data_IF_731277025494
#
_entry.id   IF_731277025494
#
_cell.length_a   1.000
_cell.length_b   1.000
_cell.length_c   1.000
_cell.angle_alpha   90.00
_cell.angle_beta   90.00
_cell.angle_gamma   90.00
#
_symmetry.space_group_name_H-M   'P 1'
#
loop_
_entity.id
_entity.type
_entity.pdbx_description
1 polymer ?
#
# COMPACT_ATOMS: atom_id res chain seq x y z
N UNK A 1 23.43 -8.60 0.72
CA UNK A 1 22.23 -7.18 -0.06
C UNK A 1 21.15 -7.30 0.26
N UNK A 2 20.45 -8.88 0.15
CA UNK A 2 18.81 -9.30 0.04
C UNK A 2 17.99 -9.07 1.25
N UNK A 3 18.81 -9.39 2.64
CA UNK A 3 18.07 -8.66 3.81
C UNK A 3 18.14 -7.16 3.83
N UNK A 4 18.62 -6.31 3.38
CA UNK A 4 18.60 -5.08 3.36
C UNK A 4 17.56 -4.72 2.15
N UNK A 5 16.99 -5.46 1.39
CA UNK A 5 15.99 -5.39 0.64
C UNK A 5 14.76 -5.28 1.50
N UNK A 6 14.75 -6.35 1.84
CA UNK A 6 13.50 -7.29 2.70
C UNK A 6 13.41 -5.92 3.67
N UNK A 7 14.20 -5.53 4.39
CA UNK A 7 14.16 -4.48 5.53
C UNK A 7 13.76 -3.01 5.07
N UNK A 8 13.89 -2.72 3.87
CA UNK A 8 13.60 -1.75 3.66
C UNK A 8 12.22 -1.73 2.66
N UNK A 9 11.85 -2.65 2.11
CA UNK A 9 10.07 -3.07 1.86
C UNK A 9 9.70 -2.99 3.16
N UNK A 10 9.89 -3.70 4.36
CA UNK A 10 8.75 -4.20 5.11
C UNK A 10 8.54 -2.97 6.01
N UNK A 11 9.85 -2.17 6.14
CA UNK A 11 9.85 -0.80 6.52
C UNK A 11 9.04 0.07 6.00
N UNK A 12 8.92 0.16 4.74
CA UNK A 12 8.01 1.76 4.06
C UNK A 12 6.96 0.89 3.67
N UNK A 13 6.38 -0.68 3.40
CA UNK A 13 5.31 -0.85 3.26
C UNK A 13 4.15 -0.96 5.04
N UNK A 14 4.82 -1.51 5.79
CA UNK A 14 4.03 -1.01 7.25
C UNK A 14 4.07 -0.10 7.59
N UNK A 15 4.98 1.61 7.23
CA UNK A 15 4.96 2.65 7.54
C UNK A 15 3.77 3.54 6.35
N UNK A 16 3.65 3.06 4.95
CA UNK A 16 2.67 3.31 4.37
C UNK A 16 1.23 2.81 4.52
N UNK A 17 1.00 1.80 5.14
CA UNK A 17 -0.11 0.87 5.88
C UNK A 17 -0.44 1.51 6.75
N UNK A 18 0.01 2.02 7.85
CA UNK A 18 0.10 3.39 9.19
C UNK A 18 -0.15 4.39 9.14
N UNK A 19 0.37 4.86 7.79
CA UNK A 19 -0.38 6.25 7.32
C UNK A 19 -1.56 6.24 6.73
N UNK A 20 -2.19 5.12 6.15
CA UNK A 20 -3.62 4.75 5.36
C UNK A 20 -4.97 4.39 6.60
N UNK A 21 -4.40 3.92 7.37
CA UNK A 21 -5.09 3.56 8.72
C UNK A 21 -5.62 4.90 9.70
N UNK A 22 -4.42 5.47 9.71
CA UNK A 22 -4.50 6.69 10.28
C UNK A 22 -5.06 8.24 10.01
N UNK A 23 -4.84 7.89 8.21
CA UNK A 23 -5.85 8.85 7.66
C UNK A 23 -7.40 7.98 7.58
N UNK A 24 -7.41 7.23 7.59
CA UNK A 24 -8.87 6.63 7.98
C UNK A 24 -9.73 7.27 9.47
N UNK A 25 -9.16 6.73 10.27
CA UNK A 25 -9.42 7.32 11.74
C UNK A 25 -9.93 8.27 11.55
N UNK A 26 -8.27 9.69 11.43
CA UNK A 26 -8.21 11.02 11.62
C UNK A 26 -9.62 11.87 10.95
N UNK A 27 -10.16 11.40 9.38
CA UNK A 27 -11.18 11.66 8.88
C UNK A 27 -12.50 11.55 9.18
N UNK A 28 -12.67 9.91 9.87
CA UNK A 28 -14.00 9.52 10.76
C UNK A 28 -13.98 10.90 12.26
N UNK A 29 -12.76 11.24 12.36
CA UNK A 29 -12.79 12.29 14.15
C UNK A 29 -12.70 13.61 13.50
N UNK A 30 -12.22 13.91 12.04
CA UNK A 30 -12.57 15.06 11.73
C UNK A 30 -12.80 15.05 9.79
N UNK A 31 -13.82 14.96 9.91
CA UNK A 31 -14.88 15.23 8.63
C UNK A 31 -14.17 15.58 7.83
N UNK A 32 -13.95 17.79 7.68
CA UNK A 32 -13.80 18.56 7.39
C UNK A 32 -11.56 18.50 6.79
N UNK A 33 -11.08 18.00 7.28
CA UNK A 33 -9.85 17.92 7.45
C UNK A 33 -9.32 16.83 5.99
N UNK A 34 -8.94 17.30 4.80
CA UNK A 34 -7.92 16.31 3.83
C UNK A 34 -6.98 16.39 4.58
N UNK A 35 -6.19 15.23 3.77
CA UNK A 35 -4.80 14.76 4.73
C UNK A 35 -3.70 14.44 3.30
N UNK A 36 -3.67 15.54 2.30
CA UNK A 36 -3.05 15.17 0.88
C UNK A 36 -1.63 14.58 1.35
N UNK A 37 -0.99 15.31 1.94
CA UNK A 37 0.82 15.41 2.05
C UNK A 37 0.86 14.05 2.44
N UNK A 38 0.20 13.53 3.49
CA UNK A 38 -0.12 11.87 4.38
C UNK A 38 -0.24 10.61 3.25
N UNK A 39 -1.36 11.03 2.19
CA UNK A 39 -1.84 10.14 0.81
C UNK A 39 -0.80 9.86 -0.35
N UNK A 40 0.32 11.32 -0.24
CA UNK A 40 1.36 11.26 -0.64
C UNK A 40 2.41 10.43 -0.36
N UNK A 41 2.72 10.48 1.11
CA UNK A 41 3.55 9.88 1.40
C UNK A 41 3.20 8.40 1.81
N UNK A 42 2.06 7.86 2.03
CA UNK A 42 1.63 6.46 2.19
C UNK A 42 1.99 5.67 0.55
N UNK A 43 1.55 6.52 -0.61
CA UNK A 43 1.83 6.16 -1.82
C UNK A 43 3.18 6.25 -2.46
N UNK A 44 3.80 6.93 -1.93
CA UNK A 44 5.79 6.89 -2.08
C UNK A 44 6.30 5.96 -1.25
N UNK A 45 5.49 5.63 -0.32
CA UNK A 45 6.52 4.76 0.40
C UNK A 45 6.12 3.82 0.24
N UNK A 46 4.93 2.89 -0.31
CA UNK A 46 4.64 1.95 -0.29
C UNK A 46 5.07 1.43 -2.23
N UNK A 47 5.44 2.83 -3.02
CA UNK A 47 6.24 2.33 -4.64
C UNK A 47 7.60 2.12 -3.95
N UNK A 48 8.38 2.67 -2.83
CA UNK A 48 9.62 2.78 -2.82
C UNK A 48 9.99 1.06 -1.96
N UNK A 49 8.97 0.57 -1.04
CA UNK A 49 8.81 -0.60 -0.74
C UNK A 49 9.27 -1.93 -1.95
N UNK A 50 7.88 -1.59 -2.92
CA UNK A 50 7.53 -2.66 -3.78
C UNK A 50 9.23 -2.55 -4.91
N UNK A 51 9.33 -1.25 -5.09
CA UNK A 51 10.55 -1.29 -5.96
C UNK A 51 12.01 -2.05 -5.03
N UNK A 52 12.24 -1.46 -3.84
CA UNK A 52 13.22 -2.35 -3.07
C UNK A 52 12.97 -3.48 -3.49
N UNK A 53 11.88 -4.50 -2.86
CA UNK A 53 11.61 -5.78 -3.20
C UNK A 53 11.53 -6.08 -4.63
N UNK A 54 11.39 -6.02 -5.77
CA UNK A 54 11.32 -6.14 -7.26
C UNK A 54 13.10 -6.02 -7.66
N UNK A 55 13.73 -4.98 -7.01
CA UNK A 55 14.82 -4.51 -7.59
C UNK A 55 16.19 -5.89 -7.25
N UNK A 56 15.52 -5.98 -5.92
CA UNK A 56 16.26 -7.89 -4.85
C UNK A 56 16.18 -8.71 -5.74
N UNK A 57 15.00 -8.80 -6.04
CA UNK A 57 14.52 -10.16 -6.57
C UNK A 57 15.14 -10.04 -8.91
N UNK A 58 15.77 -9.33 -9.47
CA UNK A 58 16.38 -9.06 -10.68
C UNK A 58 15.30 -9.19 -11.63
N UNK A 59 14.08 -9.43 -11.53
CA UNK A 59 13.24 -10.24 -12.42
C UNK A 59 11.57 -9.93 -12.21
N UNK A 60 11.32 -8.19 -12.08
CA UNK A 60 10.22 -7.64 -11.82
C UNK A 60 9.15 -9.00 -12.74
N UNK A 61 9.23 -8.92 -13.83
CA UNK A 61 8.05 -9.93 -14.31
C UNK A 61 7.82 -11.33 -14.07
N UNK A 62 9.13 -11.64 -13.10
CA UNK A 62 8.90 -12.98 -12.53
C UNK A 62 8.18 -13.25 -11.13
N UNK A 63 7.72 -11.90 -10.15
CA UNK A 63 6.71 -11.28 -9.69
C UNK A 63 5.50 -11.92 -9.81
N UNK A 64 4.82 -11.41 -11.35
CA UNK A 64 3.78 -12.13 -12.10
C UNK A 64 3.72 -13.99 -11.94
N UNK A 65 4.58 -14.20 -12.24
CA UNK A 65 5.04 -15.66 -12.31
C UNK A 65 4.65 -16.25 -10.79
N UNK A 66 5.12 -15.33 -9.82
CA UNK A 66 4.63 -15.86 -8.46
C UNK A 66 3.63 -16.03 -7.95
N UNK A 67 2.86 -14.94 -9.24
CA UNK A 67 1.42 -14.82 -8.92
C UNK A 67 0.30 -15.79 -9.07
N UNK A 68 1.33 -17.05 -10.08
CA UNK A 68 0.45 -18.11 -10.80
C UNK A 68 0.57 -18.97 -9.48
N UNK A 69 1.25 -18.92 -8.66
CA UNK A 69 1.16 -19.81 -7.82
C UNK A 69 0.95 -19.41 -6.42
N UNK A 70 -0.33 -19.03 -6.24
CA UNK A 70 -1.31 -18.10 -5.42
C UNK A 70 -1.86 -19.37 -4.43
N UNK A 71 -1.78 -18.70 -3.05
CA UNK A 71 -1.99 -19.77 -1.96
C UNK A 71 -1.18 -20.82 -1.79
N UNK A 72 -0.14 -21.19 -2.15
CA UNK A 72 1.06 -22.22 -1.56
C UNK A 72 2.16 -21.92 -0.55
N UNK A 73 1.86 -20.64 -0.45
CA UNK A 73 3.32 -20.16 0.43
C UNK A 73 2.53 -19.16 1.15
N UNK A 74 2.66 -19.08 2.55
CA UNK A 74 2.33 -17.67 3.34
C UNK A 74 3.17 -16.51 2.75
N UNK A 75 4.43 -16.19 2.43
CA UNK A 75 5.08 -15.02 1.24
C UNK A 75 4.47 -14.73 0.48
N UNK A 76 3.63 -15.55 -0.35
CA UNK A 76 3.48 -14.98 -1.26
C UNK A 76 2.23 -14.45 -1.26
N UNK A 77 1.02 -14.68 -0.26
CA UNK A 77 0.24 -13.70 -0.34
C UNK A 77 0.16 -12.35 0.32
N UNK A 78 1.45 -12.25 1.48
CA UNK A 78 2.17 -11.11 1.86
C UNK A 78 2.32 -10.23 0.90
N UNK A 79 3.18 -10.38 -0.48
CA UNK A 79 3.41 -9.86 -1.26
C UNK A 79 2.67 -9.30 -2.45
N UNK A 80 1.49 -10.10 -2.47
CA UNK A 80 0.51 -10.18 -3.40
C UNK A 80 -0.22 -8.87 -2.74
N UNK A 81 -1.04 -8.68 -1.42
CA UNK A 81 -1.54 -7.99 -0.57
C UNK A 81 -0.70 -6.81 -0.57
N UNK A 82 0.60 -6.30 -0.02
CA UNK A 82 0.88 -5.36 -0.42
C UNK A 82 1.32 -5.02 -1.79
N UNK A 83 1.34 -5.63 -2.95
CA UNK A 83 0.99 -5.51 -4.25
C UNK A 83 -0.91 -4.52 -4.42
N UNK A 84 -1.31 -5.07 -4.40
CA UNK A 84 -2.65 -4.78 -4.20
C UNK A 84 -2.84 -3.26 -3.19
N UNK A 85 -2.27 -3.15 -2.06
CA UNK A 85 -2.54 -1.95 -0.90
C UNK A 85 -1.53 -0.87 -1.78
N UNK A 86 -0.24 -1.28 -2.26
CA UNK A 86 0.43 -0.33 -2.91
C UNK A 86 -0.26 0.53 -4.11
N UNK A 87 -1.00 -0.54 -5.07
CA UNK A 87 -2.25 0.25 -6.33
C UNK A 87 -3.31 0.77 -5.50
N UNK A 88 -3.69 1.00 -4.29
CA UNK A 88 -4.50 1.10 -3.85
C UNK A 88 -4.23 2.43 -3.09
N UNK A 89 -2.98 2.62 -2.86
CA UNK A 89 -2.36 3.84 -2.10
C UNK A 89 -2.43 4.86 -3.06
N UNK A 90 -1.69 4.15 -4.45
CA UNK A 90 -1.39 5.19 -5.14
C UNK A 90 -2.49 6.13 -5.77
N UNK A 91 -3.94 4.63 -6.47
CA UNK A 91 -4.84 5.36 -6.64
C UNK A 91 -5.45 6.31 -5.66
N UNK A 92 -5.75 6.30 -4.39
CA UNK A 92 -6.12 7.44 -3.08
C UNK A 92 -5.52 8.43 -3.41
N UNK A 93 -3.78 8.51 -3.53
CA UNK A 93 -3.05 9.78 -3.59
C UNK A 93 -3.81 10.92 -5.04
N UNK A 94 -3.76 9.66 -6.06
CA UNK A 94 -4.22 10.58 -7.71
C UNK A 94 -5.72 10.84 -7.46
N UNK A 95 -6.71 10.25 -6.94
CA UNK A 95 -8.02 10.82 -6.71
C UNK A 95 -7.90 11.91 -5.55
N UNK A 96 -6.96 12.36 -4.41
CA UNK A 96 -6.69 13.01 -3.74
C UNK A 96 -6.48 14.84 -4.34
N UNK A 97 -5.42 14.09 -5.28
CA UNK A 97 -5.25 15.20 -6.83
C UNK A 97 -5.81 15.51 -7.59
N UNK A 98 -6.40 14.73 -8.28
CA UNK A 98 -7.32 15.16 -9.24
C UNK A 98 -8.89 15.22 -9.48
N UNK A 99 -9.37 14.90 -8.38
CA UNK A 99 -10.79 14.84 -7.48
C UNK A 99 -10.93 14.69 -6.26
N UNK A 100 -10.43 15.97 -5.67
CA UNK A 100 -10.44 16.24 -4.36
C UNK A 100 -12.28 17.00 -3.77
N UNK A 101 -12.35 15.54 -3.13
CA UNK A 101 -14.54 16.09 -3.19
C UNK A 101 -14.98 15.01 -3.89
N UNK A 102 -14.42 13.62 -4.30
CA UNK A 102 -15.66 12.47 -4.78
C UNK A 102 -15.12 11.78 -2.94
N UNK A 103 -16.38 12.14 -2.50
CA UNK A 103 -16.84 11.54 -1.14
C UNK A 103 -16.93 9.69 -1.27
N UNK A 104 -17.11 9.24 -2.07
CA UNK A 104 -17.45 8.00 -2.53
C UNK A 104 -16.40 7.32 -2.92
N UNK A 105 -15.36 7.98 -4.03
CA UNK A 105 -14.11 7.10 -4.31
C UNK A 105 -13.07 7.22 -2.57
N UNK A 106 -12.71 8.22 -2.22
CA UNK A 106 -12.78 8.65 -0.90
C UNK A 106 -12.95 7.73 0.15
N UNK A 107 -14.03 7.78 0.68
CA UNK A 107 -14.12 6.47 1.26
C UNK A 107 -13.93 5.10 0.62
N UNK A 108 -14.40 4.49 -0.07
CA UNK A 108 -14.01 3.32 -0.39
C UNK A 108 -12.25 2.97 -0.52
N UNK A 109 -11.46 3.76 -1.35
CA UNK A 109 -10.31 3.58 -1.33
C UNK A 109 -9.02 3.96 0.10
N UNK A 110 -9.95 4.95 1.16
CA UNK A 110 -9.25 4.93 2.48
C UNK A 110 -9.51 3.55 3.11
N UNK A 111 -10.97 3.28 3.21
CA UNK A 111 -11.49 2.04 3.95
C UNK A 111 -11.20 0.51 3.39
N UNK A 112 -10.70 0.10 2.02
CA UNK A 112 -10.46 -0.43 1.44
C UNK A 112 -8.85 -0.58 1.31
N UNK A 113 -8.11 0.43 1.34
CA UNK A 113 -6.18 0.69 1.35
C UNK A 113 -6.57 0.07 3.03
N UNK A 114 -6.94 0.64 3.75
CA UNK A 114 -7.09 0.34 5.29
C UNK A 114 -7.11 -1.19 5.41
N UNK A 115 -8.23 -1.79 5.35
CA UNK A 115 -8.55 -3.78 5.27
C UNK A 115 -7.49 -4.27 4.72
N UNK A 116 -7.06 -3.92 3.21
CA UNK A 116 -6.38 -4.93 2.49
C UNK A 116 -4.73 -4.53 3.50
N UNK A 117 -4.23 -3.46 4.03
CA UNK A 117 -3.40 -2.89 4.47
C UNK A 117 -2.77 -3.95 5.50
N UNK A 118 -4.13 -3.65 6.74
CA UNK A 118 -4.27 -4.67 7.91
C UNK A 118 -4.01 -6.38 7.97
N UNK A 119 -4.75 -6.90 6.47
CA UNK A 119 -4.65 -7.79 6.33
C UNK A 119 -3.44 -8.54 5.73
N UNK A 120 -2.56 -7.63 4.69
CA UNK A 120 -1.50 -7.76 4.95
C UNK A 120 -0.14 -7.92 5.82
N UNK A 121 -0.47 -7.25 6.81
CA UNK A 121 0.31 -7.35 8.20
C UNK A 121 0.40 -8.32 9.18
N UNK A 122 -1.27 -9.02 8.52
CA UNK A 122 -1.35 -10.90 9.73
C UNK A 122 -1.42 -11.79 8.58
N UNK A 123 -0.90 -11.68 7.64
CA UNK A 123 -1.56 -12.68 6.21
C UNK A 123 -0.13 -13.63 6.29
#
# INVERSE_FOLDING_TARGET
>A
MGETSLLIFSFCMQAAIGIMFFITISKQLYQDKTFKTASYAAAGLSLVGILASLLHLGRPMAFLNSLSHLGTSWLSNEALLCGFFAGIAVLYALVQHFKPGNASLDLLLRWGGSLVGLVAVFS
#
